data_IF_170860967367
#
_entry.id   IF_170860967367
#
_cell.length_a   1.000
_cell.length_b   1.000
_cell.length_c   1.000
_cell.angle_alpha   90.00
_cell.angle_beta   90.00
_cell.angle_gamma   90.00
#
_symmetry.space_group_name_H-M   'P 1'
#
loop_
_entity.id
_entity.type
_entity.pdbx_description
1 polymer ?
#
# COMPACT_ATOMS: atom_id res chain seq x y z
N UNK A 1 -13.60 4.63 -21.84
CA UNK A 1 -13.46 3.92 -20.15
C UNK A 1 -14.43 4.71 -20.18
N UNK A 2 -15.52 3.81 -18.67
CA UNK A 2 -16.04 4.72 -17.87
C UNK A 2 -15.17 5.59 -16.91
N UNK A 3 -16.40 6.62 -16.84
CA UNK A 3 -15.43 7.82 -15.80
C UNK A 3 -15.31 7.12 -14.29
N UNK A 4 -14.28 7.35 -13.80
CA UNK A 4 -14.35 6.75 -12.42
C UNK A 4 -15.13 7.30 -11.27
N UNK A 5 -15.30 7.39 -10.40
CA UNK A 5 -15.79 7.56 -9.11
C UNK A 5 -14.66 8.04 -8.24
N UNK A 6 -14.79 9.16 -7.83
CA UNK A 6 -13.53 9.90 -7.12
C UNK A 6 -14.49 10.71 -5.86
N UNK A 7 -13.65 10.12 -4.55
CA UNK A 7 -14.54 10.02 -2.83
C UNK A 7 -13.19 11.17 -2.70
N UNK A 8 -13.66 12.35 -2.02
CA UNK A 8 -12.59 12.65 -1.11
C UNK A 8 -12.88 13.97 0.12
N UNK A 9 -11.49 14.19 0.83
CA UNK A 9 -12.39 14.89 1.99
C UNK A 9 -11.35 16.23 1.71
N UNK A 10 -11.32 17.18 2.72
CA UNK A 10 -10.10 18.25 3.07
C UNK A 10 -9.48 17.52 4.36
N UNK A 11 -8.75 18.17 4.83
CA UNK A 11 -8.01 18.05 5.57
C UNK A 11 -8.34 18.99 6.76
N UNK A 12 -9.66 19.72 6.93
CA UNK A 12 -10.23 20.12 8.10
C UNK A 12 -11.02 19.02 8.62
N UNK A 13 -10.99 19.32 10.43
CA UNK A 13 -11.19 18.43 11.37
C UNK A 13 -12.30 19.13 12.11
N UNK A 14 -12.91 18.62 13.04
CA UNK A 14 -14.55 18.86 13.68
C UNK A 14 -14.17 17.83 15.01
N UNK A 15 -14.82 18.49 15.98
CA UNK A 15 -14.81 18.33 17.24
C UNK A 15 -15.33 16.24 17.24
N UNK A 16 -15.12 15.70 17.41
CA UNK A 16 -15.43 13.90 17.26
C UNK A 16 -15.25 13.34 15.83
N UNK A 17 -14.58 14.38 14.99
CA UNK A 17 -14.13 13.33 13.58
C UNK A 17 -13.02 13.90 13.49
N UNK A 18 -11.75 13.22 13.43
CA UNK A 18 -10.21 13.03 13.14
C UNK A 18 -10.12 12.51 11.87
N UNK A 19 -8.83 12.93 11.40
CA UNK A 19 -8.61 12.45 9.88
C UNK A 19 -8.57 11.18 9.71
N UNK A 20 -8.40 10.13 10.54
CA UNK A 20 -7.95 8.85 10.11
C UNK A 20 -9.69 8.54 10.43
N UNK A 21 -10.50 9.00 10.90
CA UNK A 21 -12.11 8.64 11.14
C UNK A 21 -12.79 8.84 9.70
N UNK A 22 -12.44 9.93 9.10
CA UNK A 22 -12.42 10.59 8.11
C UNK A 22 -12.15 10.05 6.61
N UNK A 23 -11.09 9.37 6.88
CA UNK A 23 -10.21 8.49 5.77
C UNK A 23 -11.21 7.17 5.93
N UNK A 24 -11.13 6.88 7.16
CA UNK A 24 -12.15 5.39 6.86
C UNK A 24 -14.02 5.54 6.47
N UNK A 25 -14.32 6.83 7.13
CA UNK A 25 -15.60 7.20 6.34
C UNK A 25 -15.83 7.45 4.67
N UNK A 26 -15.13 8.00 4.58
CA UNK A 26 -14.70 8.20 2.65
C UNK A 26 -14.86 6.89 2.26
N UNK A 27 -13.82 5.65 2.96
CA UNK A 27 -13.25 4.48 2.36
C UNK A 27 -14.71 3.94 2.17
N UNK A 28 -15.62 3.74 3.43
CA UNK A 28 -16.49 3.63 3.60
C UNK A 28 -17.77 3.98 2.37
N UNK A 29 -17.92 5.10 2.29
CA UNK A 29 -18.62 5.43 1.22
C UNK A 29 -18.19 4.98 -0.29
N UNK A 30 -16.62 4.70 -0.23
CA UNK A 30 -16.14 4.33 -1.68
C UNK A 30 -16.67 3.02 -2.02
N UNK A 31 -17.29 1.97 -1.08
CA UNK A 31 -18.09 1.19 -0.99
C UNK A 31 -17.06 -0.01 -0.69
N UNK A 32 -15.80 0.11 0.41
CA UNK A 32 -15.15 -0.74 0.71
C UNK A 32 -15.60 -2.45 1.25
N UNK A 33 -16.89 -1.55 1.74
CA UNK A 33 -17.36 -3.14 2.62
C UNK A 33 -18.41 -3.95 1.66
N UNK A 34 -18.12 -3.59 0.19
CA UNK A 34 -18.33 -4.53 -0.62
C UNK A 34 -17.83 -5.41 -1.08
N UNK A 35 -16.67 -5.24 -0.49
CA UNK A 35 -15.81 -6.74 -1.19
C UNK A 35 -15.48 -7.83 0.33
N UNK A 36 -15.81 -8.60 -0.08
CA UNK A 36 -15.63 -10.08 0.97
C UNK A 36 -14.05 -10.25 1.45
N UNK A 37 -13.86 -9.72 2.69
CA UNK A 37 -12.83 -9.72 3.20
C UNK A 37 -12.16 -11.03 4.09
N UNK A 38 -13.60 -11.79 4.42
CA UNK A 38 -13.85 -12.76 5.34
C UNK A 38 -12.38 -13.99 5.39
N UNK A 39 -11.64 -13.96 6.04
CA UNK A 39 -10.47 -14.84 6.03
C UNK A 39 -9.33 -14.46 4.67
N UNK A 40 -9.65 -13.79 4.06
CA UNK A 40 -8.52 -13.36 3.20
C UNK A 40 -7.58 -12.54 3.35
N UNK A 41 -6.50 -12.79 2.74
CA UNK A 41 -4.89 -12.43 2.72
C UNK A 41 -5.49 -10.69 1.91
N UNK A 42 -5.05 -9.57 2.47
CA UNK A 42 -5.50 -8.41 2.46
C UNK A 42 -3.99 -7.52 1.84
N UNK A 43 -3.45 -7.54 0.88
CA UNK A 43 -2.25 -6.86 0.49
C UNK A 43 -2.58 -5.62 0.58
N UNK A 44 -2.15 -4.61 1.76
CA UNK A 44 -2.26 -2.97 1.55
C UNK A 44 -1.13 -2.79 1.13
N UNK A 45 -0.84 -2.29 -0.15
CA UNK A 45 0.85 -1.86 -1.18
C UNK A 45 0.71 -0.55 -0.57
N UNK A 46 1.95 0.01 -0.61
CA UNK A 46 2.75 1.48 -0.33
C UNK A 46 3.74 1.21 -0.31
N UNK A 47 4.51 2.20 -0.13
CA UNK A 47 6.12 2.60 -0.20
C UNK A 47 6.46 3.14 0.92
N UNK A 48 7.45 2.62 1.48
CA UNK A 48 7.80 2.94 3.22
C UNK A 48 7.93 4.04 3.66
N UNK A 49 9.12 4.85 2.16
CA UNK A 49 10.12 5.81 2.41
C UNK A 49 10.92 5.39 2.58
N UNK A 50 12.11 6.60 1.82
CA UNK A 50 13.54 6.43 2.26
C UNK A 50 13.78 6.79 3.68
N UNK A 51 14.87 6.28 4.42
CA UNK A 51 15.24 6.85 5.52
C UNK A 51 15.79 8.44 5.42
N UNK A 52 15.43 9.08 6.59
CA UNK A 52 15.72 10.51 6.40
C UNK A 52 15.24 11.97 5.38
N UNK A 53 14.03 10.96 5.44
CA UNK A 53 13.19 12.28 4.65
C UNK A 53 11.43 12.15 5.54
N UNK A 54 10.68 12.51 5.35
CA UNK A 54 8.81 13.11 5.79
C UNK A 54 7.87 12.74 4.44
N UNK A 55 8.48 12.26 2.98
CA UNK A 55 7.69 12.17 1.95
C UNK A 55 7.09 10.90 1.61
N UNK A 56 6.40 10.77 2.63
CA UNK A 56 5.71 9.17 2.61
C UNK A 56 4.39 9.43 3.63
N UNK A 57 3.61 8.20 3.52
CA UNK A 57 2.66 8.16 4.04
C UNK A 57 2.30 8.18 5.25
N UNK A 58 1.47 9.05 6.26
CA UNK A 58 1.98 8.95 7.89
C UNK A 58 1.89 7.33 8.30
N UNK A 59 2.27 6.81 9.02
CA UNK A 59 1.83 5.57 9.47
C UNK A 59 0.50 4.96 10.00
N UNK A 60 0.13 6.19 10.80
CA UNK A 60 -1.66 6.19 11.24
C UNK A 60 -2.48 6.18 10.03
N UNK A 61 -2.19 6.50 8.79
CA UNK A 61 -3.32 6.13 7.85
C UNK A 61 -3.54 4.76 7.65
N UNK A 62 -1.96 4.18 7.00
CA UNK A 62 -2.20 3.23 7.19
C UNK A 62 -3.02 1.76 8.34
N UNK A 63 -2.59 2.39 9.30
CA UNK A 63 -3.18 1.69 10.97
C UNK A 63 -4.53 1.93 10.81
N UNK A 64 -5.20 3.23 10.32
CA UNK A 64 -6.65 3.35 10.20
C UNK A 64 -7.30 2.28 8.80
N UNK A 65 -6.87 2.15 7.88
CA UNK A 65 -7.11 0.94 6.76
C UNK A 65 -6.55 -0.64 7.45
N UNK A 66 -5.42 -0.80 7.82
CA UNK A 66 -5.52 -2.04 8.41
C UNK A 66 -6.81 -2.80 9.25
N UNK A 67 -7.01 -1.53 10.93
CA UNK A 67 -7.47 -1.76 11.62
C UNK A 67 -9.51 -2.07 11.01
N UNK A 68 -9.29 -1.35 9.84
CA UNK A 68 -10.57 -1.33 8.96
C UNK A 68 -10.96 -2.36 8.71
N UNK A 69 -9.49 -3.34 7.57
CA UNK A 69 -9.85 -4.44 6.79
C UNK A 69 -10.00 -5.59 7.76
N UNK A 70 -8.99 -5.35 9.36
CA UNK A 70 -8.89 -6.39 9.94
C UNK A 70 -10.70 -6.58 10.59
N UNK A 71 -11.05 -5.59 10.80
CA UNK A 71 -12.79 -5.12 11.15
C UNK A 71 -13.50 -6.02 10.60
N UNK A 72 -13.61 -5.66 9.38
CA UNK A 72 -14.32 -6.66 8.01
C UNK A 72 -13.74 -7.97 8.19
N UNK A 73 -12.64 -8.83 8.91
CA UNK A 73 -12.93 -9.93 9.07
C UNK A 73 -11.02 -10.58 7.98
N UNK A 74 -10.88 -9.32 7.45
CA UNK A 74 -9.64 -9.66 6.12
C UNK A 74 -8.26 -9.92 7.50
N UNK A 75 -7.57 -10.49 6.58
CA UNK A 75 -5.52 -10.72 7.29
C UNK A 75 -4.95 -10.03 6.83
N UNK A 76 -5.05 -8.53 6.92
CA UNK A 76 -3.99 -7.55 6.39
C UNK A 76 -2.43 -7.49 6.53
N UNK A 77 -2.03 -7.49 5.23
CA UNK A 77 -0.78 -6.80 5.59
C UNK A 77 0.24 -5.82 5.06
N UNK A 78 1.40 -5.32 5.48
CA UNK A 78 1.32 -4.05 4.52
C UNK A 78 2.49 -4.33 3.09
N UNK A 79 2.69 -3.93 2.26
CA UNK A 79 3.97 -4.91 1.14
C UNK A 79 4.47 -3.76 0.20
N UNK A 80 5.37 -3.76 -0.07
CA UNK A 80 6.35 -2.79 -1.11
C UNK A 80 7.15 -4.45 -2.13
N UNK A 81 7.81 -4.10 -3.03
CA UNK A 81 8.91 -4.51 -3.61
C UNK A 81 10.16 -3.59 -3.54
N UNK A 82 11.25 -4.49 -3.85
CA UNK A 82 12.35 -3.92 -3.56
C UNK A 82 13.05 -3.06 -4.72
N UNK A 83 13.56 -1.70 -4.70
CA UNK A 83 13.42 -1.08 -5.20
C UNK A 83 14.73 -1.61 -6.69
N UNK A 84 15.19 -1.06 -7.97
CA UNK A 84 16.05 -1.25 -8.93
C UNK A 84 17.34 -0.31 -8.94
N UNK A 85 16.81 0.46 -7.76
CA UNK A 85 18.10 1.82 -7.73
C UNK A 85 18.69 1.55 -6.46
N UNK A 86 20.15 2.19 -6.12
CA UNK A 86 20.52 2.28 -4.58
C UNK A 86 19.95 3.04 -3.83
N UNK A 87 19.31 1.97 -2.65
CA UNK A 87 19.28 3.12 -1.13
C UNK A 87 18.85 1.57 -0.52
N UNK A 88 18.48 2.17 0.74
CA UNK A 88 17.93 1.29 2.20
C UNK A 88 16.53 0.06 1.64
N UNK A 89 16.34 0.06 -0.04
CA UNK A 89 14.79 -0.46 -0.28
C UNK A 89 15.22 -1.51 -1.28
N UNK A 90 16.76 -2.22 -1.47
CA UNK A 90 17.47 -2.80 -2.59
C UNK A 90 16.83 -4.23 -2.06
N UNK A 91 16.72 -4.90 -1.04
CA UNK A 91 16.98 -6.35 -0.39
C UNK A 91 16.15 -6.15 0.55
N UNK A 92 15.17 -7.23 0.65
CA UNK A 92 13.91 -7.18 2.05
C UNK A 92 15.04 -6.99 3.14
N UNK A 93 15.62 -7.34 3.69
CA UNK A 93 16.54 -6.44 5.69
C UNK A 93 16.55 -5.24 5.38
N UNK A 94 17.20 -4.76 4.66
CA UNK A 94 17.26 -3.41 4.37
C UNK A 94 15.90 -2.61 4.25
N UNK A 95 15.35 -3.32 3.04
CA UNK A 95 13.67 -2.40 3.17
C UNK A 95 13.20 -2.50 4.78
N UNK A 96 12.90 -3.98 5.00
CA UNK A 96 12.08 -4.20 6.54
C UNK A 96 12.61 -3.01 7.70
N UNK A 97 13.87 -2.65 7.63
CA UNK A 97 14.39 -1.98 8.06
C UNK A 97 14.18 -0.77 7.80
N UNK A 98 14.42 0.39 6.85
CA UNK A 98 13.73 0.80 6.13
C UNK A 98 12.55 1.75 7.15
N UNK A 99 11.27 0.59 6.43
CA UNK A 99 10.08 0.47 6.80
C UNK A 99 10.07 0.91 8.05
N UNK A 100 10.36 -0.02 9.25
CA UNK A 100 10.54 0.22 10.85
C UNK A 100 10.96 1.55 11.50
N UNK A 101 12.11 1.94 10.50
CA UNK A 101 12.33 3.47 11.29
C UNK A 101 11.71 4.12 10.87
N UNK A 102 10.80 4.29 9.68
CA UNK A 102 9.78 5.03 8.96
C UNK A 102 8.44 4.55 10.23
N UNK A 103 8.21 4.17 10.86
CA UNK A 103 6.84 3.59 11.57
C UNK A 103 6.35 2.58 11.17
N UNK A 104 6.50 2.27 10.41
CA UNK A 104 5.59 0.77 9.90
C UNK A 104 5.86 -0.68 10.71
N UNK A 105 6.71 -0.44 11.78
CA UNK A 105 6.43 -1.71 12.54
C UNK A 105 5.34 -2.14 12.82
N UNK A 106 5.04 -3.65 13.00
CA UNK A 106 3.55 -4.10 13.24
C UNK A 106 2.88 -3.61 14.41
N UNK A 107 3.21 -3.02 15.44
CA UNK A 107 3.04 -1.93 16.54
C UNK A 107 2.29 -0.94 16.53
N UNK A 108 3.06 -0.42 15.43
CA UNK A 108 2.84 1.06 15.25
C UNK A 108 1.93 1.27 13.73
N UNK A 109 2.02 -0.53 12.95
CA UNK A 109 1.28 -0.60 12.00
C UNK A 109 0.00 -1.27 11.83
N UNK A 110 -0.07 -2.09 13.00
CA UNK A 110 -1.28 -3.31 13.45
C UNK A 110 -0.96 -4.37 12.69
N UNK A 111 -0.13 -4.35 11.90
CA UNK A 111 0.34 -5.93 10.78
C UNK A 111 1.66 -6.07 10.40
N UNK A 112 2.06 -6.63 10.07
CA UNK A 112 3.25 -7.52 9.62
C UNK A 112 3.61 -6.52 7.91
N UNK A 113 4.67 -6.27 7.88
CA UNK A 113 5.60 -5.82 6.57
C UNK A 113 5.88 -7.72 5.76
N UNK A 114 5.36 -7.35 4.53
CA UNK A 114 6.16 -8.55 3.83
C UNK A 114 6.64 -7.81 2.61
N UNK A 115 8.13 -7.89 2.31
CA UNK A 115 8.22 -7.57 0.71
C UNK A 115 8.34 -8.36 -0.33
N UNK A 116 7.14 -8.12 -0.94
CA UNK A 116 6.09 -8.67 -1.93
C UNK A 116 6.99 -9.58 -2.73
N UNK A 117 8.28 -9.29 -3.42
CA UNK A 117 9.22 -9.91 -4.48
C UNK A 117 10.29 -10.75 -3.66
N UNK A 118 10.25 -11.00 -2.59
CA UNK A 118 11.38 -11.77 -1.46
C UNK A 118 12.80 -10.91 -1.24
N UNK A 119 13.53 -11.72 -0.53
CA UNK A 119 15.01 -11.68 0.21
C UNK A 119 15.62 -10.75 -0.70
N UNK A 120 15.82 -10.74 -2.51
CA UNK A 120 16.50 -10.12 -3.48
C UNK A 120 16.08 -10.07 -4.73
N UNK A 121 14.51 -9.17 -4.41
CA UNK A 121 13.84 -8.81 -5.52
C UNK A 121 13.52 -9.74 -6.91
N UNK A 122 13.98 -11.52 -6.63
CA UNK A 122 13.83 -12.05 -7.49
C UNK A 122 12.23 -12.97 -7.25
N UNK A 123 11.54 -12.80 -6.41
CA UNK A 123 10.46 -13.60 -6.12
C UNK A 123 8.94 -12.94 -7.03
N UNK A 124 8.74 -13.36 -7.97
CA UNK A 124 7.81 -12.79 -9.16
C UNK A 124 6.90 -14.11 -9.01
N UNK A 125 5.54 -13.49 -10.15
CA UNK A 125 4.73 -14.07 -10.91
C UNK A 125 4.83 -13.81 -12.29
N UNK A 126 4.64 -14.49 -12.95
CA UNK A 126 4.54 -13.71 -14.77
C UNK A 126 2.55 -13.96 -15.09
N UNK A 127 2.41 -12.44 -15.40
CA UNK A 127 1.26 -12.42 -16.00
C UNK A 127 1.09 -11.89 -17.31
N UNK A 128 0.49 -12.69 -17.48
CA UNK A 128 -0.07 -12.10 -19.12
C UNK A 128 -0.78 -11.11 -19.44
N UNK A 129 -0.29 -10.51 -20.20
CA UNK A 129 -0.91 -8.75 -20.63
C UNK A 129 -0.98 -8.36 -22.27
N UNK A 130 -2.08 -8.27 -22.48
CA UNK A 130 -2.08 -7.70 -24.06
C UNK A 130 -1.30 -6.17 -24.14
N UNK A 131 -0.50 -5.98 -23.43
CA UNK A 131 0.11 -4.79 -23.37
C UNK A 131 0.75 -4.54 -25.06
N UNK A 132 0.94 -2.91 -25.11
CA UNK A 132 1.44 -2.78 -26.60
C UNK A 132 3.33 -3.37 -26.57
N UNK A 133 3.96 -2.82 -25.37
CA UNK A 133 5.25 -2.83 -25.18
C UNK A 133 5.67 -4.52 -23.92
N UNK A 134 4.63 -4.86 -23.04
CA UNK A 134 4.73 -5.64 -22.53
C UNK A 134 3.61 -6.55 -22.11
N UNK A 135 4.20 -7.94 -22.59
CA UNK A 135 3.51 -8.99 -23.00
C UNK A 135 3.11 -9.90 -21.62
N UNK A 136 4.14 -9.51 -20.74
CA UNK A 136 3.97 -10.23 -19.34
C UNK A 136 4.59 -9.85 -18.15
N UNK A 137 3.81 -9.28 -17.48
CA UNK A 137 4.28 -8.38 -16.51
C UNK A 137 4.73 -9.36 -15.18
N UNK A 138 5.88 -9.10 -14.57
CA UNK A 138 6.78 -9.67 -13.49
C UNK A 138 5.73 -8.80 -11.79
N UNK A 139 5.02 -9.60 -11.55
CA UNK A 139 4.43 -8.80 -10.45
C UNK A 139 5.02 -9.69 -9.33
N UNK A 140 5.42 -8.98 -7.81
CA UNK A 140 5.95 -10.01 -6.34
C UNK A 140 4.79 -10.85 -6.38
N UNK A 141 5.68 -11.87 -5.91
CA UNK A 141 4.56 -13.21 -5.00
C UNK A 141 3.60 -12.93 -4.36
N UNK A 142 4.22 -12.25 -3.26
CA UNK A 142 3.07 -11.81 -1.87
C UNK A 142 2.08 -11.27 -2.32
N UNK A 143 1.89 -10.05 -3.40
CA UNK A 143 1.19 -9.20 -3.86
C UNK A 143 0.15 -10.56 -4.88
N UNK A 144 0.69 -11.15 -5.63
CA UNK A 144 0.26 -11.86 -6.26
C UNK A 144 -0.95 -13.33 -5.81
N UNK A 145 -0.23 -13.40 -4.79
CA UNK A 145 -1.12 -14.37 -3.70
C UNK A 145 -2.07 -13.72 -3.16
N UNK A 146 -2.29 -12.33 -2.92
CA UNK A 146 -2.91 -12.22 -2.10
C UNK A 146 -4.56 -12.38 -2.53
N UNK A 147 -5.39 -12.21 -1.33
CA UNK A 147 -6.86 -12.35 -2.16
C UNK A 147 -7.31 -11.23 -2.51
N UNK A 148 -7.04 -10.08 -1.45
CA UNK A 148 -7.22 -8.66 -1.96
C UNK A 148 -6.50 -7.38 -1.88
N UNK A 149 -6.05 -6.71 -2.72
CA UNK A 149 -5.21 -5.55 -3.08
C UNK A 149 -5.96 -4.48 -2.78
N UNK A 150 -5.30 -3.50 -1.97
CA UNK A 150 -5.44 -2.25 -1.76
C UNK A 150 -4.40 -1.04 -2.30
N UNK A 151 -4.16 -0.41 -2.92
CA UNK A 151 -3.39 0.78 -3.03
C UNK A 151 -3.38 1.78 -2.33
N UNK A 152 -2.29 2.36 -1.30
CA UNK A 152 -2.52 3.09 -0.68
C UNK A 152 -1.55 4.17 -1.02
N UNK A 153 -1.32 5.10 -1.40
CA UNK A 153 -0.56 6.16 -2.43
C UNK A 153 -0.48 7.82 -1.64
N UNK A 154 0.12 8.22 -1.91
CA UNK A 154 0.47 9.85 -1.77
C UNK A 154 1.09 10.55 -3.24
N UNK A 155 0.70 11.18 -3.82
CA UNK A 155 1.21 11.85 -5.28
C UNK A 155 2.22 12.92 -4.72
N UNK A 156 3.78 12.27 -5.95
CA UNK A 156 4.47 13.66 -5.91
C UNK A 156 4.63 14.21 -7.65
N UNK A 157 5.18 15.27 -7.74
CA UNK A 157 5.85 15.73 -8.82
C UNK A 157 6.97 14.57 -9.58
N UNK A 158 7.30 14.11 -10.63
CA UNK A 158 7.76 13.58 -11.38
C UNK A 158 8.38 13.95 -12.70
N UNK A 159 9.44 14.51 -13.01
CA UNK A 159 10.04 15.18 -14.17
C UNK A 159 9.59 14.93 -15.04
N UNK A 160 9.78 13.19 -14.96
CA UNK A 160 9.90 12.38 -16.60
C UNK A 160 8.46 12.21 -16.91
N UNK A 161 7.71 11.72 -15.93
CA UNK A 161 6.15 11.18 -15.91
C UNK A 161 4.90 11.99 -15.46
N UNK A 162 5.21 13.48 -15.01
CA UNK A 162 4.20 14.17 -14.48
C UNK A 162 4.09 14.12 -13.34
N UNK A 163 3.34 12.59 -12.47
CA UNK A 163 3.19 12.44 -11.44
C UNK A 163 3.50 10.57 -11.09
N UNK A 164 4.26 10.84 -9.65
CA UNK A 164 4.46 9.33 -9.38
C UNK A 164 3.86 9.31 -8.22
N UNK A 165 3.18 7.93 -7.27
CA UNK A 165 1.91 7.34 -7.09
C UNK A 165 1.10 6.90 -6.96
N UNK A 166 0.79 5.96 -7.90
CA UNK A 166 -0.21 4.71 -7.74
C UNK A 166 -0.49 3.82 -7.43
#
# INVERSE_FOLDING_TARGET
MAKSNVFFTSFRTQDGENLMEKLCRLCKEAGVERIDFKEKFTAIKMHFGEPGNLAFLRPNYAKAIVDYVAKLGGKPFLTDCNTLYTGARRNALDHLTAAYENGFSPFSAGCHVIIGDGLKGTDQADVRIHGEFVRVARIGRAVMDADVFISLTHFKGHEATGFGGT
#
